data_IF_502233118251
#
_entry.id   IF_502233118251
#
_cell.length_a   1.000
_cell.length_b   1.000
_cell.length_c   1.000
_cell.angle_alpha   90.00
_cell.angle_beta   90.00
_cell.angle_gamma   90.00
#
_symmetry.space_group_name_H-M   'P 1'
#
loop_
_entity.id
_entity.type
_entity.pdbx_description
1 polymer ?
#
# COMPACT_ATOMS: atom_id res chain seq x y z
N UNK A 1 24.59 7.64 -6.96
CA UNK A 1 24.99 8.26 -5.92
C UNK A 1 23.33 8.24 -5.35
N UNK A 2 23.24 7.65 -3.94
CA UNK A 2 21.98 7.76 -3.48
C UNK A 2 21.92 9.56 -3.00
N UNK A 3 21.53 10.44 -3.51
CA UNK A 3 21.10 11.49 -3.49
C UNK A 3 20.03 12.01 -2.17
N UNK A 4 20.90 11.80 -0.78
CA UNK A 4 19.80 11.90 0.57
C UNK A 4 18.99 13.11 0.65
N UNK A 5 20.05 14.35 0.29
CA UNK A 5 19.46 15.34 0.13
C UNK A 5 18.25 16.06 -0.49
N UNK A 6 18.35 14.99 -2.13
CA UNK A 6 16.93 15.41 -3.32
C UNK A 6 15.00 14.80 -1.72
N UNK A 7 15.75 13.42 -1.44
CA UNK A 7 15.23 13.02 -1.03
C UNK A 7 14.04 13.66 0.62
N UNK A 8 15.03 14.46 1.34
CA UNK A 8 14.75 15.53 2.20
C UNK A 8 14.17 16.54 1.99
N UNK A 9 14.27 17.13 0.78
CA UNK A 9 13.80 18.13 0.10
C UNK A 9 12.28 18.01 -0.34
N UNK A 10 12.36 17.04 -1.42
CA UNK A 10 11.24 16.45 -1.67
C UNK A 10 10.19 16.13 -0.50
N UNK A 11 10.19 14.98 0.65
CA UNK A 11 9.62 15.27 1.42
C UNK A 11 9.13 16.29 2.21
N UNK A 12 9.96 17.51 2.03
CA UNK A 12 9.73 19.05 2.73
C UNK A 12 8.82 19.38 1.96
N UNK A 13 8.81 19.62 1.00
CA UNK A 13 7.82 20.13 -0.79
C UNK A 13 6.66 19.84 -0.38
N UNK A 14 6.87 18.18 -0.04
CA UNK A 14 5.42 17.78 0.25
C UNK A 14 4.38 17.81 1.83
N UNK A 15 5.34 18.10 2.68
CA UNK A 15 5.08 18.60 3.90
C UNK A 15 4.43 20.24 3.72
N UNK A 16 5.04 20.93 2.85
CA UNK A 16 4.56 22.38 2.78
C UNK A 16 2.92 22.03 2.27
N UNK A 17 2.95 21.78 1.54
CA UNK A 17 1.50 21.35 1.01
C UNK A 17 0.21 21.10 1.87
N UNK A 18 0.41 20.66 2.68
CA UNK A 18 -0.70 20.24 3.76
C UNK A 18 -0.31 20.56 5.90
N UNK A 19 0.71 21.67 5.50
CA UNK A 19 0.85 22.63 6.27
C UNK A 19 0.02 23.59 6.94
N UNK A 20 -0.99 24.09 5.68
CA UNK A 20 -1.70 25.06 5.87
C UNK A 20 -3.19 24.64 6.41
N UNK A 21 -3.17 23.24 5.65
CA UNK A 21 -4.62 22.51 5.35
C UNK A 21 -4.67 21.94 7.25
N UNK A 22 -3.94 21.09 7.90
CA UNK A 22 -4.04 21.01 8.88
C UNK A 22 -3.34 21.76 9.91
N UNK A 23 -3.58 21.62 11.26
CA UNK A 23 -2.89 22.21 12.28
C UNK A 23 -1.60 20.95 12.77
N UNK A 24 -0.58 21.40 13.07
CA UNK A 24 0.48 20.41 13.60
C UNK A 24 0.17 19.04 14.15
N UNK A 25 -1.16 19.59 14.68
CA UNK A 25 -1.35 18.30 15.89
C UNK A 25 -2.67 17.35 15.44
N UNK A 26 -3.09 17.77 14.50
CA UNK A 26 -4.14 17.09 13.27
C UNK A 26 -3.26 16.02 12.19
N UNK A 27 -2.14 16.49 12.02
CA UNK A 27 -1.62 15.97 11.20
C UNK A 27 -1.06 14.38 11.33
N UNK A 28 -0.73 14.04 12.33
CA UNK A 28 -0.71 12.74 12.96
C UNK A 28 -1.31 11.78 12.33
N UNK A 29 -3.44 12.58 13.06
CA UNK A 29 -4.39 11.59 12.83
C UNK A 29 -4.35 11.12 10.90
N UNK A 30 -3.74 12.20 10.06
CA UNK A 30 -3.40 11.78 8.81
C UNK A 30 -2.52 11.10 8.16
N UNK A 31 -1.23 11.35 8.54
CA UNK A 31 -0.37 10.35 8.06
C UNK A 31 0.15 9.26 8.67
N UNK A 32 -0.53 8.99 9.76
CA UNK A 32 -0.64 7.52 10.49
C UNK A 32 -1.36 6.52 9.62
N UNK A 33 -2.78 6.84 9.17
CA UNK A 33 -3.32 5.83 8.97
C UNK A 33 -2.94 5.42 7.35
N UNK A 34 -2.57 6.51 6.54
CA UNK A 34 -1.95 6.73 4.74
C UNK A 34 -0.68 5.92 5.46
N UNK A 35 0.23 5.85 6.76
CA UNK A 35 1.67 5.51 6.29
C UNK A 35 0.97 3.75 6.38
N UNK A 36 -0.12 3.63 7.09
CA UNK A 36 -0.25 2.05 7.47
C UNK A 36 -0.38 1.26 6.45
N UNK A 37 -1.65 1.94 5.58
CA UNK A 37 -2.16 1.43 4.03
C UNK A 37 -1.05 1.45 3.29
N UNK A 38 -0.24 2.34 3.56
CA UNK A 38 1.05 2.05 2.31
C UNK A 38 2.04 0.93 2.78
N UNK A 39 2.06 0.40 4.45
CA UNK A 39 2.74 -0.28 4.82
C UNK A 39 2.14 -1.74 4.33
N UNK A 40 0.86 -1.95 4.43
CA UNK A 40 0.22 -3.24 3.41
C UNK A 40 0.46 -3.47 2.20
N UNK A 41 0.59 -2.32 1.53
CA UNK A 41 0.53 -2.49 -0.05
C UNK A 41 2.17 -2.67 -0.50
N UNK A 42 3.08 -2.19 0.28
CA UNK A 42 4.93 -2.53 0.18
C UNK A 42 4.71 -4.12 0.60
N UNK A 43 3.94 -4.65 1.66
CA UNK A 43 3.95 -6.17 2.00
C UNK A 43 3.35 -7.17 0.92
N UNK A 44 2.03 -6.18 0.18
CA UNK A 44 1.82 -7.27 -0.90
C UNK A 44 2.56 -7.10 -2.42
N UNK A 45 3.00 -6.00 -2.60
CA UNK A 45 3.91 -5.37 -3.91
C UNK A 45 4.18 -6.60 -4.55
N UNK A 46 5.14 -7.62 -3.35
CA UNK A 46 5.87 -8.74 -4.48
C UNK A 46 5.19 -9.62 -5.06
N UNK A 47 3.85 -10.21 -4.14
CA UNK A 47 2.93 -10.78 -4.49
C UNK A 47 1.54 -10.67 -5.16
N UNK A 48 1.54 -8.85 -5.77
CA UNK A 48 0.62 -8.38 -6.55
C UNK A 48 0.71 -9.36 -8.12
N UNK A 49 1.40 -9.31 -8.84
CA UNK A 49 1.01 -9.80 -10.04
C UNK A 49 0.60 -11.34 -10.01
N UNK A 50 0.76 -12.13 -9.21
CA UNK A 50 0.36 -13.52 -8.69
C UNK A 50 -0.77 -13.53 -7.86
N UNK A 51 -1.11 -12.79 -7.36
CA UNK A 51 -2.94 -12.87 -7.07
C UNK A 51 -3.76 -12.37 -7.92
N UNK A 52 -3.22 -11.13 -8.48
CA UNK A 52 -3.85 -10.79 -9.71
C UNK A 52 -4.25 -11.93 -11.00
N UNK A 53 -3.08 -12.86 -11.49
CA UNK A 53 -3.12 -13.72 -12.20
C UNK A 53 -3.87 -14.71 -12.00
N UNK A 54 -4.18 -14.77 -10.44
CA UNK A 54 -4.88 -16.30 -9.95
C UNK A 54 -6.21 -15.64 -9.94
N UNK A 55 -6.85 -14.64 -9.48
CA UNK A 55 -8.18 -13.81 -9.19
C UNK A 55 -8.73 -13.87 -10.59
N UNK A 56 -8.03 -13.22 -11.74
CA UNK A 56 -8.33 -13.26 -12.63
C UNK A 56 -8.50 -14.72 -13.43
N UNK A 57 -7.90 -15.87 -13.43
CA UNK A 57 -8.53 -17.61 -14.24
C UNK A 57 -9.04 -18.02 -13.30
N UNK A 58 -9.65 -17.75 -11.92
CA UNK A 58 -10.32 -18.21 -10.76
C UNK A 58 -11.55 -17.80 -10.29
N UNK A 59 -11.54 -16.90 -10.93
CA UNK A 59 -13.08 -15.73 -10.76
C UNK A 59 -14.06 -16.28 -10.94
N UNK A 60 -14.12 -16.72 -12.31
CA UNK A 60 -15.40 -17.66 -13.08
C UNK A 60 -15.46 -19.27 -12.33
N UNK A 61 -14.58 -19.86 -12.12
CA UNK A 61 -14.98 -20.95 -11.77
C UNK A 61 -14.75 -21.46 -10.46
N UNK A 62 -14.29 -20.60 -9.21
CA UNK A 62 -14.35 -21.28 -7.84
C UNK A 62 -15.77 -20.09 -7.27
N UNK A 63 -16.13 -20.86 -6.87
CA UNK A 63 -16.93 -20.10 -5.36
C UNK A 63 -16.03 -19.06 -4.37
N UNK A 64 -15.39 -20.08 -4.14
CA UNK A 64 -14.24 -19.62 -2.52
C UNK A 64 -12.78 -19.76 -3.31
N UNK A 65 -12.56 -18.17 -3.32
CA UNK A 65 -11.23 -17.61 -3.85
C UNK A 65 -10.36 -17.51 -2.61
N UNK A 66 -10.68 -17.08 -1.70
CA UNK A 66 -9.91 -16.25 -0.68
C UNK A 66 -8.99 -17.24 0.20
N UNK A 67 -8.95 -19.37 0.17
CA UNK A 67 -7.64 -19.76 0.58
C UNK A 67 -6.56 -19.73 -0.69
N UNK A 68 -7.09 -19.16 -1.80
CA UNK A 68 -5.97 -19.74 -3.06
C UNK A 68 -5.41 -18.25 -3.21
N UNK A 69 -5.88 -17.10 -2.77
CA UNK A 69 -5.21 -15.75 -2.94
C UNK A 69 -4.76 -15.72 -1.56
N UNK A 70 -5.16 -15.96 -0.44
CA UNK A 70 -4.55 -15.93 1.03
C UNK A 70 -2.75 -16.63 0.40
N UNK A 71 -3.15 -17.88 0.02
CA UNK A 71 -1.47 -18.55 -0.53
C UNK A 71 -1.07 -17.86 -1.38
N UNK A 72 -1.49 -17.84 -2.64
CA UNK A 72 -0.60 -16.70 -3.31
C UNK A 72 -0.40 -15.30 -3.10
N UNK A 73 -0.41 -14.65 -2.05
CA UNK A 73 -0.17 -13.67 -1.13
C UNK A 73 0.70 -13.90 -0.04
N UNK A 74 0.96 -15.27 0.15
CA UNK A 74 1.82 -15.51 1.72
C UNK A 74 1.57 -14.64 2.71
N UNK A 75 0.19 -14.85 2.55
CA UNK A 75 0.13 -13.57 4.10
C UNK A 75 -1.82 -14.13 4.28
N UNK A 76 -2.11 -13.76 5.18
CA UNK A 76 -3.45 -14.20 5.36
C UNK A 76 -4.65 -12.78 4.96
N UNK A 77 -3.90 -12.35 4.15
CA UNK A 77 -4.91 -10.91 3.68
C UNK A 77 -4.14 -10.83 2.01
N UNK A 78 -4.90 -10.49 0.88
CA UNK A 78 -4.59 -10.15 -0.07
C UNK A 78 -4.62 -8.78 -0.78
N UNK A 79 -4.63 -7.78 -1.77
CA UNK A 79 -5.27 -7.42 -2.67
C UNK A 79 -5.98 -7.10 -3.98
N UNK A 80 -6.83 -7.81 -4.43
CA UNK A 80 -7.24 -8.41 -5.53
C UNK A 80 -7.68 -7.16 -6.49
N UNK A 81 -7.38 -5.97 -5.78
CA UNK A 81 -7.33 -4.53 -7.09
C UNK A 81 -6.07 -3.70 -7.73
#
# INVERSE_FOLDING_TARGET
>A
MNNFGDKVSFIWSIADLIRDTFKRGKYQDVILPFTVLRRFDCVLEPTKEEVLAAYNHYKDKLDNLDPLLCKKSGFAFYNPK
#
